data_IF_503330850166
#
_entry.id   IF_503330850166
#
_cell.length_a   1.000
_cell.length_b   1.000
_cell.length_c   1.000
_cell.angle_alpha   90.00
_cell.angle_beta   90.00
_cell.angle_gamma   90.00
#
_symmetry.space_group_name_H-M   'P 1'
#
loop_
_entity.id
_entity.type
_entity.pdbx_description
1 polymer ?
#
# COMPACT_ATOMS: atom_id res chain seq x y z
N UNK A 1 -56.89 16.41 41.47
CA UNK A 1 -55.56 16.52 40.67
C UNK A 1 -54.61 17.32 41.32
N UNK A 2 -53.24 16.89 41.49
CA UNK A 2 -52.25 17.13 41.98
C UNK A 2 -51.17 17.37 40.88
N UNK A 3 -51.07 18.46 40.36
CA UNK A 3 -50.24 19.19 39.69
C UNK A 3 -49.08 18.51 40.28
N UNK A 4 -48.00 17.80 39.74
CA UNK A 4 -46.95 17.46 39.87
C UNK A 4 -46.00 18.48 38.93
N UNK A 5 -45.25 19.32 39.58
CA UNK A 5 -44.39 20.32 39.59
C UNK A 5 -42.88 19.59 39.15
N UNK A 6 -42.55 19.23 38.17
CA UNK A 6 -41.56 18.96 37.89
C UNK A 6 -40.32 20.07 37.26
N UNK A 7 -38.65 19.79 38.39
CA UNK A 7 -38.64 21.09 38.44
C UNK A 7 -37.60 21.05 36.88
N UNK A 8 -37.75 21.82 36.04
CA UNK A 8 -36.96 22.42 34.99
C UNK A 8 -35.17 21.94 35.57
N UNK A 9 -35.46 21.40 34.96
CA UNK A 9 -33.67 21.07 34.75
C UNK A 9 -32.26 22.12 33.93
N UNK A 10 -32.03 22.62 34.63
CA UNK A 10 -30.66 23.85 34.65
C UNK A 10 -30.21 23.34 33.58
N UNK A 11 -29.36 23.76 32.48
CA UNK A 11 -28.41 23.60 31.77
C UNK A 11 -27.58 22.84 32.21
N UNK A 12 -27.16 21.53 32.23
CA UNK A 12 -25.72 21.23 33.02
C UNK A 12 -24.96 21.92 33.26
N UNK A 13 -24.44 22.82 33.82
CA UNK A 13 -23.24 23.46 34.46
C UNK A 13 -21.90 22.57 34.26
N UNK A 14 -20.86 22.70 33.68
CA UNK A 14 -19.58 22.27 32.95
C UNK A 14 -18.60 21.76 34.94
N UNK A 15 -18.93 20.99 35.13
CA UNK A 15 -18.06 20.48 36.16
C UNK A 15 -16.56 20.23 36.18
N UNK A 16 -15.78 21.29 37.34
CA UNK A 16 -14.87 21.88 37.69
C UNK A 16 -13.53 20.88 37.16
N UNK A 17 -12.74 19.88 36.61
CA UNK A 17 -11.72 19.59 36.79
C UNK A 17 -10.31 20.10 36.87
N UNK A 18 -9.61 19.79 38.66
CA UNK A 18 -8.30 20.20 38.51
C UNK A 18 -7.44 19.01 38.45
N UNK A 19 -6.54 19.24 37.84
CA UNK A 19 -5.58 18.15 37.31
C UNK A 19 -4.55 19.15 37.10
N UNK A 20 -3.04 18.24 37.49
CA UNK A 20 -2.26 18.60 37.33
C UNK A 20 -0.99 18.06 36.10
N UNK A 21 -0.86 19.09 34.92
CA UNK A 21 -0.11 18.70 34.19
C UNK A 21 1.48 19.20 33.93
N UNK A 22 2.11 18.14 33.50
CA UNK A 22 3.76 18.34 33.28
C UNK A 22 3.95 19.73 32.66
N UNK A 23 4.45 20.52 32.82
CA UNK A 23 4.73 21.90 32.26
C UNK A 23 5.12 21.77 30.92
N UNK A 24 5.83 21.03 30.23
CA UNK A 24 6.19 20.92 28.70
C UNK A 24 4.72 20.51 27.60
N UNK A 25 3.51 19.61 28.77
CA UNK A 25 2.36 19.76 28.20
C UNK A 25 1.55 20.57 28.52
N UNK A 26 1.45 21.16 29.20
CA UNK A 26 0.62 22.18 29.79
C UNK A 26 1.09 23.34 28.48
N UNK A 27 2.34 23.87 27.94
CA UNK A 27 3.08 24.33 26.82
C UNK A 27 2.51 24.31 25.41
N UNK A 28 2.51 22.93 24.91
CA UNK A 28 1.36 21.98 23.95
C UNK A 28 0.30 22.46 24.26
N UNK A 29 -0.45 22.15 24.95
CA UNK A 29 -1.63 22.74 24.81
C UNK A 29 -1.84 24.47 24.39
N UNK A 30 -1.30 24.88 25.52
CA UNK A 30 -1.40 26.12 25.46
C UNK A 30 -0.84 26.87 23.88
N UNK A 31 -0.10 26.13 23.42
CA UNK A 31 0.31 26.58 21.44
C UNK A 31 -0.33 25.51 20.75
N UNK A 32 -1.07 24.69 21.32
CA UNK A 32 -2.43 24.27 20.14
C UNK A 32 -3.20 25.25 20.20
N UNK A 33 -3.80 25.33 21.56
CA UNK A 33 -5.07 26.13 21.78
C UNK A 33 -5.15 27.56 20.83
N UNK A 34 -4.10 28.06 21.31
CA UNK A 34 -3.52 29.25 20.35
C UNK A 34 -3.54 29.52 18.95
N UNK A 35 -2.67 28.65 18.32
CA UNK A 35 -3.20 28.27 17.18
C UNK A 35 -4.39 28.31 16.32
N UNK A 36 -5.67 27.81 17.03
CA UNK A 36 -6.81 27.34 16.54
C UNK A 36 -7.51 28.49 17.14
N UNK A 37 -7.08 29.75 17.80
CA UNK A 37 -7.85 30.21 18.54
C UNK A 37 -8.85 30.00 19.58
N UNK A 38 -8.46 29.00 20.45
CA UNK A 38 -9.69 28.18 21.12
C UNK A 38 -9.25 28.49 22.33
N UNK A 39 -10.27 28.07 23.26
CA UNK A 39 -9.77 27.72 24.75
C UNK A 39 -8.86 26.83 25.07
N UNK A 40 -7.94 26.79 26.33
CA UNK A 40 -7.05 25.30 26.45
C UNK A 40 -8.22 24.77 27.31
N UNK A 41 -9.02 25.32 27.70
CA UNK A 41 -10.23 23.94 28.63
C UNK A 41 -11.38 23.74 27.59
N UNK A 42 -11.80 24.32 26.37
CA UNK A 42 -12.42 23.58 25.20
C UNK A 42 -11.77 22.48 24.55
N UNK A 43 -9.95 22.83 24.23
CA UNK A 43 -9.59 21.87 23.59
C UNK A 43 -9.19 20.31 24.45
N UNK A 44 -8.79 20.81 25.69
CA UNK A 44 -8.66 20.22 27.01
C UNK A 44 -9.87 18.40 26.69
N UNK A 45 -11.15 19.62 26.97
CA UNK A 45 -12.28 18.48 26.84
C UNK A 45 -12.31 17.97 26.13
N UNK A 46 -12.77 18.25 24.33
CA UNK A 46 -12.73 17.48 23.70
C UNK A 46 -11.44 16.83 23.33
N UNK A 47 -10.04 16.96 23.51
CA UNK A 47 -9.25 15.66 23.97
C UNK A 47 -9.77 14.46 24.98
N UNK A 48 -10.14 15.18 25.67
CA UNK A 48 -10.68 13.84 27.12
C UNK A 48 -12.24 13.36 26.48
N UNK A 49 -13.05 14.11 25.73
CA UNK A 49 -14.04 12.92 25.06
C UNK A 49 -13.63 12.27 23.95
N UNK A 50 -12.42 12.51 23.00
CA UNK A 50 -12.44 11.82 22.27
C UNK A 50 -11.43 10.28 22.70
N UNK A 51 -10.95 11.04 23.60
CA UNK A 51 -9.69 9.88 24.23
C UNK A 51 -10.81 8.54 24.65
N UNK A 52 -11.87 9.10 25.32
CA UNK A 52 -13.20 8.54 26.02
C UNK A 52 -14.09 7.87 25.53
N UNK A 53 -14.06 8.20 23.74
CA UNK A 53 -15.27 7.78 22.65
C UNK A 53 -14.65 6.25 22.57
N UNK A 54 -15.47 5.32 22.56
CA UNK A 54 -15.22 3.92 21.46
C UNK A 54 -15.28 4.11 20.35
N UNK A 55 -15.62 5.02 19.99
CA UNK A 55 -16.25 5.62 17.94
C UNK A 55 -14.97 5.99 17.56
N UNK A 56 -13.79 6.64 18.57
CA UNK A 56 -12.35 6.80 17.83
C UNK A 56 -11.40 5.70 17.66
N UNK A 57 -11.63 4.69 18.09
CA UNK A 57 -10.76 3.61 18.02
C UNK A 57 -11.06 2.54 17.29
N UNK A 58 -12.51 2.44 17.00
CA UNK A 58 -13.57 2.05 16.37
C UNK A 58 -13.35 2.02 15.13
N UNK A 59 -13.15 3.57 14.62
CA UNK A 59 -13.02 4.00 13.15
C UNK A 59 -11.75 4.19 12.89
N UNK A 60 -10.91 4.11 13.77
CA UNK A 60 -9.27 3.66 13.23
C UNK A 60 -9.20 2.16 12.99
N UNK A 61 -9.14 1.94 13.31
CA UNK A 61 -9.79 0.13 13.47
C UNK A 61 -10.25 -0.26 12.34
N UNK A 62 -11.51 0.28 11.61
CA UNK A 62 -11.87 0.00 10.25
C UNK A 62 -11.48 0.78 9.33
N UNK A 63 -10.87 2.06 9.85
CA UNK A 63 -9.96 2.66 8.43
C UNK A 63 -8.70 1.78 7.95
N UNK A 64 -8.17 1.02 9.06
CA UNK A 64 -6.96 0.39 9.12
C UNK A 64 -7.41 -1.29 8.34
N UNK A 65 -8.30 -1.79 8.53
CA UNK A 65 -9.36 -3.00 7.79
C UNK A 65 -9.51 -2.72 6.55
N UNK A 66 -10.12 -1.45 5.94
CA UNK A 66 -9.88 -0.94 4.81
C UNK A 66 -8.99 -0.95 3.80
N UNK A 67 -7.78 -0.13 4.55
CA UNK A 67 -6.49 -0.12 3.82
C UNK A 67 -6.00 -1.67 3.33
N UNK A 68 -6.06 -2.28 4.73
CA UNK A 68 -5.77 -4.21 4.06
C UNK A 68 -6.40 -4.88 3.18
N UNK A 69 -8.05 -4.73 3.12
CA UNK A 69 -8.28 -5.11 2.03
C UNK A 69 -8.52 -4.30 0.33
N UNK A 70 -7.69 -3.21 0.41
CA UNK A 70 -7.83 -2.95 -0.24
C UNK A 70 -6.22 -3.00 -1.07
N UNK A 71 -5.12 -3.39 -0.06
CA UNK A 71 -3.89 -3.84 -0.38
C UNK A 71 -3.92 -5.30 -0.68
N UNK A 72 -5.23 -6.44 -0.06
CA UNK A 72 -5.14 -7.61 -0.43
C UNK A 72 -6.05 -7.53 -2.22
N UNK A 73 -6.77 -6.91 -2.27
CA UNK A 73 -7.06 -6.57 -3.77
C UNK A 73 -6.25 -6.47 -4.80
N UNK A 74 -5.11 -5.62 -4.03
CA UNK A 74 -4.28 -4.93 -5.17
C UNK A 74 -3.46 -5.91 -5.69
N UNK A 75 -3.10 -7.02 -4.32
CA UNK A 75 -2.14 -8.07 -4.44
C UNK A 75 -2.24 -9.50 -5.14
N UNK A 76 -4.15 -9.65 -5.30
CA UNK A 76 -4.79 -10.53 -6.21
C UNK A 76 -4.84 -10.04 -8.07
N UNK A 77 -4.98 -8.71 -8.01
CA UNK A 77 -4.81 -8.43 -8.96
C UNK A 77 -3.44 -8.20 -9.75
N UNK A 78 -2.38 -8.38 -8.93
CA UNK A 78 -1.50 -7.97 -9.43
C UNK A 78 -0.83 -9.59 -9.56
N UNK A 79 -0.93 -10.59 -8.88
CA UNK A 79 -1.05 -12.05 -9.23
C UNK A 79 -1.14 -12.31 -10.24
N UNK A 80 -2.50 -12.13 -10.63
CA UNK A 80 -3.09 -12.30 -11.96
C UNK A 80 -2.60 -11.81 -13.31
N UNK A 81 -2.17 -10.33 -12.77
CA UNK A 81 -1.67 -9.52 -14.04
C UNK A 81 0.22 -10.36 -14.25
N UNK A 82 0.67 -10.66 -13.33
CA UNK A 82 1.67 -11.87 -13.48
C UNK A 82 1.53 -12.63 -14.19
N UNK A 83 0.65 -13.48 -13.82
CA UNK A 83 0.25 -14.81 -14.65
C UNK A 83 -0.33 -14.46 -15.75
N UNK A 84 -0.85 -13.75 -16.17
CA UNK A 84 -1.13 -13.26 -17.43
C UNK A 84 0.07 -13.47 -18.36
N UNK A 85 0.88 -12.27 -18.15
CA UNK A 85 2.47 -11.63 -18.28
C UNK A 85 3.56 -13.16 -18.55
N UNK A 86 3.31 -13.91 -17.00
CA UNK A 86 3.88 -15.02 -17.78
C UNK A 86 3.46 -16.37 -18.34
N UNK A 87 2.21 -16.58 -18.93
CA UNK A 87 1.73 -17.17 -19.81
C UNK A 87 2.22 -16.47 -21.29
N UNK A 88 1.76 -15.42 -21.54
CA UNK A 88 2.63 -14.46 -22.51
C UNK A 88 3.75 -14.72 -23.11
N UNK A 89 4.51 -14.76 -21.72
CA UNK A 89 6.06 -14.83 -22.01
C UNK A 89 6.26 -16.32 -22.31
N UNK A 90 5.73 -17.03 -21.90
CA UNK A 90 6.01 -18.51 -22.33
C UNK A 90 5.67 -18.87 -24.19
N UNK A 91 4.39 -18.01 -24.10
CA UNK A 91 3.77 -18.60 -25.73
C UNK A 91 4.80 -17.64 -26.87
N UNK A 92 5.42 -16.62 -26.36
CA UNK A 92 6.51 -15.80 -26.76
C UNK A 92 7.84 -16.63 -27.31
N UNK A 93 8.19 -17.00 -26.23
CA UNK A 93 9.74 -17.60 -25.93
C UNK A 93 9.74 -18.83 -26.86
N UNK A 94 8.51 -19.54 -26.88
CA UNK A 94 7.71 -20.79 -27.86
C UNK A 94 7.88 -20.11 -29.16
N UNK A 95 7.67 -19.38 -29.39
CA UNK A 95 7.13 -19.23 -30.82
C UNK A 95 8.67 -18.61 -31.37
N UNK A 96 8.98 -17.82 -30.91
CA UNK A 96 10.30 -17.17 -30.88
C UNK A 96 11.15 -18.15 -31.25
N UNK A 97 11.22 -19.42 -30.26
CA UNK A 97 12.67 -20.83 -30.64
C UNK A 97 12.51 -21.47 -31.43
N UNK A 98 10.60 -21.70 -32.20
CA UNK A 98 10.41 -22.39 -33.19
C UNK A 98 10.70 -21.46 -34.44
N UNK A 99 10.36 -20.15 -34.27
CA UNK A 99 10.26 -19.33 -36.11
C UNK A 99 11.59 -19.11 -36.33
N UNK A 100 12.97 -19.01 -35.25
CA UNK A 100 14.31 -18.25 -35.50
C UNK A 100 15.39 -19.91 -36.21
N UNK A 101 14.57 -20.92 -36.44
CA UNK A 101 15.66 -21.72 -36.79
C UNK A 101 15.95 -21.80 -38.62
N UNK A 102 16.95 -21.79 -39.46
CA UNK A 102 17.49 -21.89 -40.51
C UNK A 102 16.79 -23.18 -41.22
N UNK A 103 16.27 -22.58 -42.18
CA UNK A 103 15.38 -23.36 -42.81
C UNK A 103 15.23 -25.26 -43.19
N UNK A 104 14.91 -25.99 -41.98
CA UNK A 104 15.02 -27.50 -42.75
C UNK A 104 14.21 -27.44 -43.81
N UNK A 105 14.47 -28.64 -44.69
CA UNK A 105 13.79 -29.06 -46.08
C UNK A 105 12.03 -28.92 -45.44
N UNK A 106 11.86 -29.31 -44.02
CA UNK A 106 10.06 -29.71 -43.73
C UNK A 106 9.90 -28.81 -42.78
N UNK A 107 8.61 -28.00 -42.47
CA UNK A 107 8.10 -27.18 -41.23
C UNK A 107 7.70 -28.53 -40.12
N UNK A 108 7.69 -29.85 -40.40
CA UNK A 108 7.73 -30.61 -39.06
C UNK A 108 9.56 -31.00 -38.62
N UNK A 109 10.49 -31.18 -39.18
CA UNK A 109 11.68 -30.70 -38.61
C UNK A 109 12.24 -29.63 -37.53
N UNK A 110 11.48 -27.96 -38.36
CA UNK A 110 11.35 -27.19 -37.40
C UNK A 110 10.61 -27.10 -36.26
N UNK A 111 9.65 -27.85 -36.50
CA UNK A 111 8.81 -27.85 -35.27
C UNK A 111 9.44 -28.61 -33.89
N UNK A 112 10.28 -29.53 -34.21
CA UNK A 112 10.69 -30.54 -34.16
C UNK A 112 11.95 -29.66 -32.75
N UNK A 113 12.52 -29.26 -33.78
CA UNK A 113 14.03 -29.12 -32.90
C UNK A 113 13.59 -27.79 -32.31
N UNK A 114 12.45 -26.35 -32.42
CA UNK A 114 11.64 -25.76 -31.58
C UNK A 114 11.71 -26.18 -30.44
N UNK A 115 10.94 -27.37 -30.26
CA UNK A 115 10.71 -27.72 -28.87
C UNK A 115 11.65 -28.34 -27.95
N UNK A 116 12.51 -29.17 -28.49
CA UNK A 116 13.89 -29.70 -27.67
C UNK A 116 15.08 -28.26 -27.16
N UNK A 117 14.81 -27.14 -27.81
CA UNK A 117 15.31 -25.69 -27.73
C UNK A 117 14.59 -25.15 -26.36
N UNK A 118 12.93 -25.47 -26.14
CA UNK A 118 12.23 -24.63 -25.37
C UNK A 118 12.75 -25.77 -24.08
N UNK A 119 12.85 -27.22 -24.08
CA UNK A 119 12.70 -28.30 -23.00
C UNK A 119 14.71 -27.57 -22.59
N UNK A 120 15.59 -26.96 -23.28
CA UNK A 120 16.63 -27.09 -22.68
C UNK A 120 17.15 -25.41 -22.54
N UNK A 121 16.00 -24.24 -22.73
CA UNK A 121 15.88 -23.08 -22.10
C UNK A 121 15.22 -23.33 -20.66
N UNK A 122 13.76 -24.43 -20.70
CA UNK A 122 13.50 -24.22 -19.44
C UNK A 122 14.42 -24.52 -18.11
N UNK A 123 15.71 -25.86 -18.60
CA UNK A 123 16.12 -26.56 -17.59
C UNK A 123 17.39 -25.34 -17.27
N UNK A 124 17.83 -24.27 -18.62
CA UNK A 124 18.71 -23.45 -17.75
C UNK A 124 17.82 -22.35 -16.80
N UNK A 125 16.93 -22.43 -17.36
CA UNK A 125 16.27 -21.21 -16.59
C UNK A 125 15.75 -22.00 -15.11
N UNK A 126 15.77 -23.07 -14.84
CA UNK A 126 15.13 -23.78 -13.54
C UNK A 126 16.79 -23.43 -12.75
N UNK A 127 18.07 -24.25 -13.35
CA UNK A 127 19.11 -23.84 -13.24
C UNK A 127 19.63 -22.47 -12.36
N UNK A 128 18.95 -21.40 -12.85
CA UNK A 128 19.62 -20.12 -12.62
C UNK A 128 18.92 -19.83 -11.72
N UNK A 129 17.20 -20.10 -11.28
CA UNK A 129 16.70 -20.06 -10.70
C UNK A 129 16.86 -19.99 -9.24
N UNK A 130 17.15 -21.55 -8.83
CA UNK A 130 17.67 -22.10 -7.96
C UNK A 130 19.39 -21.91 -7.33
N UNK A 131 20.26 -21.54 -8.64
CA UNK A 131 21.68 -21.25 -8.00
C UNK A 131 22.22 -20.08 -8.54
N UNK A 132 21.62 -19.34 -9.74
CA UNK A 132 22.20 -17.86 -10.17
C UNK A 132 22.38 -16.90 -9.51
N UNK A 133 22.88 -16.14 -10.07
CA UNK A 133 22.43 -14.22 -9.89
C UNK A 133 21.26 -13.87 -10.44
N UNK A 134 20.42 -13.75 -9.07
CA UNK A 134 19.08 -12.52 -9.63
C UNK A 134 19.10 -11.47 -10.62
N UNK A 135 18.62 -11.62 -12.01
CA UNK A 135 18.61 -10.85 -13.01
C UNK A 135 18.28 -9.54 -12.64
N UNK A 136 18.02 -8.80 -11.55
CA UNK A 136 17.75 -7.48 -11.19
C UNK A 136 19.38 -6.95 -10.72
N UNK A 137 20.63 -8.02 -10.72
CA UNK A 137 21.76 -7.71 -9.87
C UNK A 137 22.77 -7.26 -11.40
N UNK A 138 22.06 -8.07 -12.58
CA UNK A 138 22.67 -7.86 -14.32
C UNK A 138 22.23 -6.52 -14.68
N UNK A 139 21.25 -5.87 -14.24
CA UNK A 139 20.45 -5.26 -14.98
C UNK A 139 21.07 -3.60 -13.89
N UNK A 140 21.31 -2.43 -14.25
CA UNK A 140 21.98 -1.55 -14.01
C UNK A 140 20.48 -0.40 -13.35
N UNK A 141 20.76 -0.66 -12.33
CA UNK A 141 19.32 0.59 -11.38
C UNK A 141 19.10 1.82 -12.30
N UNK A 142 20.60 2.25 -12.41
CA UNK A 142 20.98 3.70 -13.12
C UNK A 142 20.23 4.13 -14.38
N UNK A 143 18.90 4.58 -14.76
CA UNK A 143 18.44 4.86 -15.95
C UNK A 143 18.25 6.76 -15.57
N UNK A 144 19.78 7.01 -15.58
CA UNK A 144 19.72 8.71 -15.32
C UNK A 144 19.04 9.17 -16.90
N UNK A 145 18.08 10.02 -16.74
CA UNK A 145 17.75 10.32 -17.39
C UNK A 145 18.41 11.65 -18.29
N UNK A 146 19.15 11.67 -19.34
CA UNK A 146 19.71 12.08 -20.24
C UNK A 146 19.09 13.44 -20.32
N UNK A 147 19.08 14.32 -19.57
CA UNK A 147 18.65 15.77 -20.11
C UNK A 147 20.05 16.84 -20.52
N UNK A 148 19.96 16.54 -22.23
CA UNK A 148 20.83 17.42 -22.55
C UNK A 148 20.61 18.33 -22.24
N UNK A 149 21.22 19.22 -21.40
CA UNK A 149 21.02 20.61 -21.50
C UNK A 149 21.56 21.17 -22.67
N UNK A 150 20.64 21.56 -23.50
CA UNK A 150 20.71 22.73 -24.72
C UNK A 150 20.20 23.71 -23.79
N UNK A 151 21.89 24.38 -23.51
CA UNK A 151 21.92 26.14 -24.14
C UNK A 151 23.84 26.02 -24.02
N UNK A 152 23.32 27.95 -24.55
CA UNK A 152 22.24 28.80 -24.86
C UNK A 152 22.32 29.04 -26.49
#
# INVERSE_FOLDING_TARGET
MREHHEPRERPDRKKRLSVYLDPDLMRLLADFAGRREQSRSLIAEAAIASFLSPDADERQEAAIVKRLDRIDRNVQRLERDIGIANEAFAIFMRSWLTSTAPLPETAQATRAKGGERYDKFLQALGKRLAHGPRLRQEVPDDVVPNVQREAP
#
